data_IF_970820524863
#
_entry.id   IF_970820524863
#
_cell.length_a   1.000
_cell.length_b   1.000
_cell.length_c   1.000
_cell.angle_alpha   90.00
_cell.angle_beta   90.00
_cell.angle_gamma   90.00
#
_symmetry.space_group_name_H-M   'P 1'
#
loop_
_entity.id
_entity.type
_entity.pdbx_description
1 polymer ?
#
# COMPACT_ATOMS: atom_id res chain seq x y z
N UNK A 1 -17.79 0.96 -13.16
CA UNK A 1 -17.20 0.03 -11.99
C UNK A 1 -15.74 -0.84 -12.82
N UNK A 2 -14.77 -0.74 -12.62
CA UNK A 2 -14.44 -1.21 -12.90
C UNK A 2 -13.36 -2.42 -11.96
N UNK A 3 -13.84 -3.71 -12.12
CA UNK A 3 -13.02 -4.87 -10.74
C UNK A 3 -11.76 -4.85 -11.32
N UNK A 4 -11.26 -3.61 -10.51
CA UNK A 4 -9.68 -3.76 -10.27
C UNK A 4 -9.44 -5.15 -9.45
N UNK A 5 -8.51 -6.27 -9.97
CA UNK A 5 -8.25 -7.12 -9.77
C UNK A 5 -6.46 -7.33 -8.84
N UNK A 6 -6.22 -6.81 -7.88
CA UNK A 6 -5.07 -6.91 -7.39
C UNK A 6 -4.39 -7.93 -7.28
N UNK A 7 -3.32 -8.52 -8.46
CA UNK A 7 -2.30 -9.52 -8.58
C UNK A 7 -1.08 -9.09 -8.25
N UNK A 8 -0.70 -9.08 -6.70
CA UNK A 8 0.39 -8.81 -6.09
C UNK A 8 1.46 -10.06 -6.12
N UNK A 9 2.11 -9.94 -7.33
CA UNK A 9 3.31 -10.52 -7.28
C UNK A 9 4.51 -9.95 -6.81
N UNK A 10 4.55 -8.29 -7.05
CA UNK A 10 5.44 -7.85 -6.51
C UNK A 10 5.03 -6.57 -5.01
N UNK A 11 5.74 -6.75 -4.30
CA UNK A 11 5.65 -5.60 -3.27
C UNK A 11 5.44 -4.60 -3.92
N UNK A 12 6.33 -3.85 -5.11
CA UNK A 12 5.92 -2.41 -5.32
C UNK A 12 5.42 -2.62 -6.82
N UNK A 13 3.85 -2.48 -6.78
CA UNK A 13 3.21 -2.76 -7.85
C UNK A 13 2.99 -1.60 -8.37
N UNK A 14 2.88 -1.71 -9.72
CA UNK A 14 2.12 -0.22 -10.22
C UNK A 14 1.18 0.64 -9.40
N UNK A 15 1.40 1.93 -9.55
CA UNK A 15 0.33 2.74 -8.28
C UNK A 15 0.53 2.75 -7.45
N UNK A 16 1.75 1.75 -6.33
CA UNK A 16 2.62 2.35 -5.16
C UNK A 16 3.37 3.47 -5.33
N UNK A 17 3.39 4.50 -4.13
CA UNK A 17 4.04 5.53 -4.13
C UNK A 17 4.86 5.57 -2.37
N UNK A 18 6.37 5.71 -2.52
CA UNK A 18 6.85 5.67 -1.49
C UNK A 18 6.53 7.07 -0.72
N UNK A 19 6.75 6.96 0.75
CA UNK A 19 6.14 8.02 1.55
C UNK A 19 7.19 8.54 1.87
N UNK A 20 7.17 10.18 2.13
CA UNK A 20 8.90 10.69 2.21
C UNK A 20 8.91 10.71 3.22
N UNK A 21 9.70 10.88 4.34
CA UNK A 21 10.07 10.36 5.36
C UNK A 21 10.01 9.45 6.13
N UNK A 22 10.14 8.13 5.22
CA UNK A 22 9.96 6.58 6.17
C UNK A 22 11.32 5.81 4.75
N UNK A 23 11.76 5.36 5.64
CA UNK A 23 12.90 4.34 4.50
C UNK A 23 12.54 3.72 3.80
N UNK A 24 11.28 2.95 4.50
CA UNK A 24 10.85 1.65 3.35
C UNK A 24 9.36 1.42 3.66
N UNK A 25 8.43 2.50 3.82
CA UNK A 25 6.80 2.69 3.79
C UNK A 25 6.03 3.40 2.33
N UNK A 26 5.22 2.18 2.31
CA UNK A 26 4.96 2.88 0.83
C UNK A 26 3.42 2.72 0.94
N UNK A 27 2.71 3.46 -0.02
CA UNK A 27 1.15 3.31 0.34
C UNK A 27 0.64 3.05 -1.19
N UNK A 28 -0.75 2.67 -1.17
CA UNK A 28 -1.40 2.08 -2.36
C UNK A 28 -2.49 2.29 -2.40
N UNK A 29 -3.47 2.59 -3.48
CA UNK A 29 -4.61 2.63 -3.60
C UNK A 29 -4.97 0.85 -4.33
N UNK A 30 -5.94 0.25 -3.36
CA UNK A 30 -7.13 -0.45 -4.11
C UNK A 30 -9.06 -0.55 -3.73
N UNK A 31 -8.85 -0.09 -5.10
CA UNK A 31 -10.27 0.57 -4.74
C UNK A 31 -10.51 1.89 -4.45
N UNK A 32 -11.57 1.68 -3.38
CA UNK A 32 -11.17 2.91 -2.31
C UNK A 32 -11.04 2.04 -1.07
N UNK A 33 -9.89 1.74 -1.16
CA UNK A 33 -9.23 1.89 0.40
C UNK A 33 -7.40 2.35 -0.08
N UNK A 34 -6.95 3.12 0.94
CA UNK A 34 -5.44 3.19 0.69
C UNK A 34 -5.17 2.04 2.02
N UNK A 35 -4.08 1.77 1.53
CA UNK A 35 -3.03 0.87 2.51
C UNK A 35 -1.71 1.16 2.40
N UNK A 36 -1.66 1.69 3.60
CA UNK A 36 -0.10 2.09 3.80
C UNK A 36 0.53 0.90 4.73
N UNK A 37 1.40 0.25 3.93
CA UNK A 37 2.24 -0.97 4.43
C UNK A 37 4.10 -0.57 4.22
N UNK A 38 5.09 -1.44 5.11
CA UNK A 38 6.55 -1.42 5.21
C UNK A 38 6.54 -2.54 3.83
N UNK A 39 7.80 -2.40 3.45
CA UNK A 39 8.71 -3.46 3.01
C UNK A 39 10.43 -3.88 3.46
N UNK A 40 10.66 -4.85 4.11
CA UNK A 40 11.71 -5.49 4.72
C UNK A 40 12.25 -6.09 3.73
N UNK A 41 12.88 -5.70 2.88
CA UNK A 41 13.66 -6.90 1.36
C UNK A 41 14.72 -7.59 2.14
N UNK A 42 15.89 -7.65 3.04
CA UNK A 42 16.41 -8.28 4.05
C UNK A 42 15.33 -9.68 4.66
N UNK A 43 14.29 -9.34 5.06
CA UNK A 43 13.53 -10.39 6.12
C UNK A 43 12.47 -11.28 5.08
N UNK A 44 12.91 -10.84 3.49
CA UNK A 44 11.03 -10.73 2.63
C UNK A 44 9.94 -10.78 3.49
N UNK A 45 9.68 -9.87 4.07
CA UNK A 45 8.54 -9.14 4.87
C UNK A 45 7.86 -7.86 4.55
N UNK A 46 6.53 -8.19 4.36
CA UNK A 46 5.77 -6.73 3.59
C UNK A 46 4.66 -7.13 5.10
N UNK A 47 4.55 -5.71 5.61
CA UNK A 47 4.03 -4.93 7.24
C UNK A 47 2.98 -4.00 6.84
N UNK A 48 1.36 -4.73 6.50
CA UNK A 48 0.65 -3.42 6.85
C UNK A 48 0.41 -2.91 7.82
N UNK A 49 0.49 -1.58 7.69
CA UNK A 49 0.82 -0.92 9.03
C UNK A 49 -1.05 0.01 9.17
N UNK A 50 -1.69 0.33 8.21
CA UNK A 50 -3.47 0.60 8.12
C UNK A 50 -3.76 0.38 6.69
N UNK A 51 -5.02 0.15 6.60
CA UNK A 51 -5.50 -0.22 5.73
C UNK A 51 -7.16 0.70 6.49
N UNK A 52 -7.51 1.66 5.38
CA UNK A 52 -8.49 2.41 5.65
C UNK A 52 -9.42 2.82 4.07
N UNK A 53 -10.31 3.09 4.43
CA UNK A 53 -11.23 3.44 3.30
C UNK A 53 -11.31 4.97 2.99
N UNK A 54 -11.06 5.62 1.92
CA UNK A 54 -10.67 6.53 1.54
C UNK A 54 -11.49 7.53 2.17
N UNK A 55 -12.62 7.60 3.22
CA UNK A 55 -13.49 8.38 3.50
C UNK A 55 -12.96 8.78 4.89
N UNK A 56 -12.65 7.17 5.32
CA UNK A 56 -12.07 7.94 6.75
C UNK A 56 -10.64 7.93 6.76
N UNK A 57 -9.99 8.76 6.05
CA UNK A 57 -8.83 8.86 5.87
C UNK A 57 -8.23 10.59 6.06
N UNK A 58 -9.21 11.11 6.40
CA UNK A 58 -9.72 13.10 6.66
C UNK A 58 -10.27 13.01 8.34
N UNK A 59 -10.67 11.80 8.65
CA UNK A 59 -11.68 12.00 9.74
C UNK A 59 -10.64 11.68 11.23
#
# INVERSE_FOLDING_TARGET
MKRGRLRVRHPRPHGCVKLTGYDNRWRIRIGDYRVVYEIHDAELRVLVIRAAHRKDVYD
#
